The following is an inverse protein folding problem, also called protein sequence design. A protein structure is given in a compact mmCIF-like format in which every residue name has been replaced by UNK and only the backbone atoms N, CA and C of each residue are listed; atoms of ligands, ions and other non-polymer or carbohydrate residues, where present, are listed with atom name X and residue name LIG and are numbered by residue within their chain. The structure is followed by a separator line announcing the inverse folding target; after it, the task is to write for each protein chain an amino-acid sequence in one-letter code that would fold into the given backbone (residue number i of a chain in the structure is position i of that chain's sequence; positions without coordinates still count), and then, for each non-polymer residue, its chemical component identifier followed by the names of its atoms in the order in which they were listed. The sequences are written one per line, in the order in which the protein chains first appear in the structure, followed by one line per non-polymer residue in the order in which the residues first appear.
data_IF_543950916454
#
_entry.id   IF_543950916454
#
_cell.length_a   1.000
_cell.length_b   1.000
_cell.length_c   1.000
_cell.angle_alpha   90.00
_cell.angle_beta   90.00
_cell.angle_gamma   90.00
#
_symmetry.space_group_name_H-M   'P 1'
#
loop_
_entity.id
_entity.type
_entity.pdbx_description
1 polymer ?
#
# COMPACT_ATOMS: atom_id res chain seq x y z
N UNK A 1 -7.41 -5.97 -9.41
CA UNK A 1 -7.32 -7.01 -8.31
C UNK A 1 -8.18 -6.60 -7.43
N UNK A 2 -7.66 -7.72 -6.86
CA UNK A 2 -8.89 -7.82 -5.38
C UNK A 2 -8.56 -7.23 -4.78
N UNK A 3 -8.93 -5.94 -3.38
CA UNK A 3 -8.11 -5.74 -2.36
C UNK A 3 -8.03 -6.54 -1.41
N UNK A 4 -6.96 -6.94 -0.53
CA UNK A 4 -6.36 -7.95 0.29
C UNK A 4 -5.94 -7.12 1.46
N UNK A 5 -7.11 -7.06 2.88
CA UNK A 5 -6.28 -6.19 4.31
C UNK A 5 -5.37 -6.70 4.38
N UNK A 6 -5.09 -7.82 4.27
CA UNK A 6 -3.82 -8.73 5.32
C UNK A 6 -2.54 -7.69 4.80
N UNK A 7 -2.30 -7.80 3.34
CA UNK A 7 -1.34 -7.31 2.55
C UNK A 7 -1.11 -5.43 3.05
N UNK A 8 -2.60 -5.04 3.00
CA UNK A 8 -2.29 -3.81 3.57
C UNK A 8 -1.78 -3.29 4.26
N UNK A 9 -2.06 -4.33 5.72
CA UNK A 9 -1.63 -4.00 7.13
C UNK A 9 -0.29 -4.60 7.15
N UNK A 10 0.05 -5.06 6.10
CA UNK A 10 1.52 -5.51 6.82
C UNK A 10 2.48 -4.76 6.15
N UNK A 11 2.05 -4.49 4.72
CA UNK A 11 3.05 -3.19 4.06
C UNK A 11 3.01 -1.62 4.53
N UNK A 12 1.94 -1.50 5.42
CA UNK A 12 2.41 0.07 6.60
C UNK A 12 2.71 -0.39 7.57
N UNK A 13 2.99 -1.61 8.30
CA UNK A 13 3.54 -1.85 9.13
C UNK A 13 5.39 -2.44 8.67
N UNK A 14 5.45 -2.67 7.33
CA UNK A 14 6.95 -3.16 6.92
C UNK A 14 7.69 -1.48 6.77
N UNK A 15 6.44 -0.95 6.46
CA UNK A 15 7.06 0.41 5.67
C UNK A 15 7.55 1.51 7.39
N UNK A 16 6.56 1.48 8.27
CA UNK A 16 6.97 1.85 9.45
C UNK A 16 7.87 1.38 10.24
N UNK A 17 8.04 -0.11 10.23
CA UNK A 17 9.45 -0.07 10.81
C UNK A 17 10.51 -0.10 10.21
N UNK A 18 10.72 0.41 8.51
CA UNK A 18 11.70 0.61 7.80
C UNK A 18 12.10 1.86 8.79
N UNK A 19 13.59 1.91 9.59
CA UNK A 19 14.16 3.18 9.73
C UNK A 19 14.84 4.23 8.53
N UNK A 20 14.85 3.96 7.33
CA UNK A 20 15.58 4.63 6.15
C UNK A 20 14.44 5.47 5.93
N UNK A 21 13.30 5.25 6.13
CA UNK A 21 11.68 6.34 6.49
C UNK A 21 11.64 7.78 6.99
N UNK A 22 12.87 8.54 6.88
CA UNK A 22 13.19 9.73 7.52
C UNK A 22 13.44 11.19 6.80
N UNK A 23 12.78 10.63 5.15
CA UNK A 23 12.20 12.53 4.73
C UNK A 23 13.58 12.35 4.10
N UNK A 24 14.67 11.15 3.94
CA UNK A 24 16.09 11.40 3.06
C UNK A 24 15.92 10.17 1.87
N UNK A 25 15.42 9.37 2.40
CA UNK A 25 15.64 8.18 1.31
C UNK A 25 13.76 7.77 1.64
N UNK A 26 13.67 7.40 0.31
CA UNK A 26 12.52 6.32 0.25
C UNK A 26 12.61 5.01 -0.15
N UNK A 27 11.48 4.09 0.29
CA UNK A 27 11.42 2.92 -0.07
C UNK A 27 10.52 2.83 -1.20
N UNK A 28 10.74 1.32 -2.43
CA UNK A 28 10.78 1.09 -3.42
C UNK A 28 9.79 0.03 -3.54
N UNK A 29 8.62 -0.14 -4.15
CA UNK A 29 8.09 -1.53 -4.54
C UNK A 29 9.27 -2.92 -4.42
N UNK A 30 10.13 -2.28 -4.99
CA UNK A 30 11.19 -4.00 -4.89
C UNK A 30 11.89 -3.94 -3.30
N UNK A 31 11.76 -2.86 -2.42
CA UNK A 31 12.49 -3.31 -0.99
C UNK A 31 11.48 -4.52 -0.41
N UNK A 32 10.49 -4.17 -0.73
CA UNK A 32 9.56 -5.26 0.04
C UNK A 32 9.46 -6.72 -0.41
N UNK A 33 10.73 -7.24 -0.76
CA UNK A 33 11.38 -8.58 -0.65
C UNK A 33 10.73 -9.47 -1.62
N UNK A 34 9.76 -8.84 -1.87
CA UNK A 34 8.44 -9.78 -3.06
C UNK A 34 8.81 -11.02 -3.91
N UNK A 35 8.84 -11.61 -4.61
CA UNK A 35 8.86 -12.02 -5.95
C UNK A 35 8.26 -11.29 -6.92
N UNK A 36 8.88 -10.85 -8.30
CA UNK A 36 8.60 -9.89 -9.12
C UNK A 36 6.97 -9.94 -9.69
N UNK A 37 6.23 -11.51 -9.66
CA UNK A 37 5.06 -11.88 -9.81
C UNK A 37 4.32 -11.44 -8.83
N UNK A 38 4.26 -11.00 -7.85
CA UNK A 38 3.72 -10.83 -6.52
C UNK A 38 4.08 -9.11 -6.25
N UNK A 39 4.53 -8.53 -7.05
CA UNK A 39 5.00 -6.87 -7.35
C UNK A 39 4.04 -6.06 -7.52
N UNK A 40 3.29 -6.84 -9.00
CA UNK A 40 1.95 -5.54 -9.04
C UNK A 40 0.87 -5.72 -8.14
N UNK A 41 0.75 -6.97 -7.35
CA UNK A 41 -0.05 -7.13 -6.09
C UNK A 41 -0.02 -6.12 -5.26
N UNK A 42 1.79 -5.77 -5.08
CA UNK A 42 2.18 -5.16 -3.57
C UNK A 42 1.97 -3.49 -4.44
N UNK A 43 2.44 -3.24 -5.72
CA UNK A 43 2.55 -1.63 -5.91
C UNK A 43 0.79 -1.57 -6.57
N UNK A 44 -0.24 -2.63 -6.60
CA UNK A 44 -1.86 -2.24 -6.37
C UNK A 44 -2.38 -1.62 -5.13
N UNK A 45 -1.39 -2.35 -4.44
CA UNK A 45 -2.14 -1.91 -2.65
C UNK A 45 -1.34 -0.80 -2.14
N UNK A 46 -0.16 0.01 -2.48
CA UNK A 46 0.40 0.81 -2.48
C UNK A 46 -0.38 2.09 -3.12
N UNK A 47 -0.66 1.48 -4.21
CA UNK A 47 -1.65 2.76 -4.87
C UNK A 47 -2.89 3.02 -4.38
N UNK A 48 -3.67 1.98 -3.71
CA UNK A 48 -4.75 1.94 -2.72
C UNK A 48 -4.55 2.73 -1.71
N UNK A 49 -3.43 2.87 -0.85
CA UNK A 49 -3.08 3.29 0.56
C UNK A 49 -2.35 4.98 -0.13
N UNK A 50 -2.07 5.34 -1.40
CA UNK A 50 -1.66 6.78 -1.54
C UNK A 50 -3.22 7.39 -1.76
N UNK A 51 -3.90 6.42 -2.36
CA UNK A 51 -5.26 6.94 -2.82
C UNK A 51 -6.08 7.39 -1.51
N UNK A 52 -5.90 6.90 -0.62
CA UNK A 52 -6.83 6.78 0.92
C UNK A 52 -5.74 7.82 1.69
N UNK A 53 -4.64 8.53 1.33
CA UNK A 53 -3.78 9.43 1.95
C UNK A 53 -3.15 8.84 3.16
N UNK A 54 -2.47 7.65 3.13
CA UNK A 54 -2.19 7.22 4.07
C UNK A 54 -0.47 6.80 4.01
N UNK A 55 -0.11 7.34 2.84
CA UNK A 55 1.10 7.08 2.21
C UNK A 55 1.50 8.37 1.73
N UNK A 56 2.45 8.77 1.35
CA UNK A 56 2.85 10.00 0.51
C UNK A 56 4.42 9.36 -0.35
N UNK A 57 4.77 9.73 -1.70
CA UNK A 57 5.39 9.43 -2.85
C UNK A 57 4.84 9.81 -3.60
N UNK A 58 5.53 8.76 -5.19
CA UNK A 58 5.80 9.19 -6.68
C UNK A 58 5.26 7.57 -6.78
N UNK A 59 4.17 7.32 -7.91
CA UNK A 59 3.66 6.81 -8.53
C UNK A 59 4.17 6.98 -9.99
N UNK A 60 5.65 6.29 -10.34
CA UNK A 60 6.38 6.44 -10.88
C UNK A 60 5.06 5.78 -12.71
N UNK A 61 4.42 5.06 -12.41
CA UNK A 61 3.16 5.09 -13.39
C UNK A 61 2.59 6.08 -14.52
N UNK A 62 2.83 6.92 -13.40
CA UNK A 62 1.78 8.28 -13.98
C UNK A 62 3.53 9.09 -14.71
N UNK A 63 4.36 9.28 -14.09
CA UNK A 63 5.68 9.51 -15.18
C UNK A 63 5.82 8.82 -16.09
N UNK A 64 5.66 7.22 -16.57
CA UNK A 64 5.78 6.77 -17.45
C UNK A 64 4.55 7.46 -18.52
N UNK A 65 3.37 7.24 -17.95
CA UNK A 65 2.24 7.56 -18.84
C UNK A 65 2.17 8.76 -19.56
N UNK A 66 2.66 9.43 -18.93
CA UNK A 66 2.92 10.75 -19.24
C UNK A 66 4.08 11.35 -20.45
N UNK A 67 5.26 10.73 -20.01
CA UNK A 67 6.41 10.01 -21.04
C UNK A 67 5.73 9.26 -22.05
N UNK A 68 5.18 8.41 -22.41
CA UNK A 68 4.45 7.96 -23.25
C UNK A 68 3.55 8.50 -23.95
N UNK A 69 2.65 9.26 -23.77
CA UNK A 69 1.57 10.06 -23.81
C UNK A 69 2.51 11.66 -24.85
N UNK A 70 3.56 11.37 -24.59
CA UNK A 70 4.58 13.30 -25.07
C UNK A 70 4.93 11.87 -26.02
N UNK A 71 5.88 10.93 -26.27
CA UNK A 71 6.23 10.20 -27.37
C UNK A 71 5.05 9.40 -28.47
N UNK A 72 3.51 9.83 -27.95
CA UNK A 72 2.77 9.63 -28.99
C UNK A 72 2.00 10.37 -29.76
N UNK A 73 2.89 12.13 -29.98
CA UNK A 73 2.82 13.10 -30.62
C UNK A 73 3.90 12.90 -31.45
N UNK A 74 4.38 12.01 -32.12
CA UNK A 74 5.68 11.88 -32.45
C UNK A 74 6.35 10.15 -32.69
N UNK A 75 5.34 9.09 -32.95
CA UNK A 75 6.41 8.09 -33.87
C UNK A 75 6.54 7.27 -32.33
N UNK A 76 5.38 6.38 -31.74
CA UNK A 76 6.09 4.25 -31.20
C UNK A 76 4.66 4.32 -30.36
N UNK A 77 3.57 3.16 -31.68
CA UNK A 77 2.27 2.90 -31.13
C UNK A 77 2.64 2.08 -29.85
N UNK A 78 1.61 2.48 -28.83
CA UNK A 78 1.53 2.13 -27.60
C UNK A 78 1.20 0.33 -27.63
N UNK A 79 1.92 0.13 -26.39
CA UNK A 79 1.48 -1.05 -25.66
C UNK A 79 1.81 -1.10 -24.68
N UNK A 80 1.43 -1.79 -23.01
CA UNK A 80 2.53 -1.69 -22.04
C UNK A 80 3.98 -1.96 -21.90
N UNK A 81 4.85 -2.09 -21.01
CA UNK A 81 6.39 -2.31 -21.30
C UNK A 81 6.65 -3.87 -21.70
N UNK A 82 5.82 -5.03 -21.17
CA UNK A 82 5.82 -6.26 -21.97
C UNK A 82 6.06 -6.74 -22.87
N UNK A 83 5.00 -5.95 -23.99
CA UNK A 83 4.96 -5.38 -25.55
C UNK A 83 5.83 -4.89 -26.26
N UNK A 84 5.99 -3.69 -25.32
CA UNK A 84 7.66 -2.98 -25.90
C UNK A 84 8.55 -3.78 -25.87
N UNK A 85 8.65 -4.34 -24.86
CA UNK A 85 9.70 -5.71 -24.90
C UNK A 85 9.93 -6.58 -25.95
N UNK A 86 8.75 -7.27 -26.66
CA UNK A 86 8.19 -8.27 -27.38
C UNK A 86 8.22 -8.09 -28.95
N UNK A 87 8.31 -6.43 -29.14
CA UNK A 87 8.90 -6.26 -30.34
C UNK A 87 10.00 -4.93 -30.66
N UNK A 88 10.47 -4.75 -29.39
CA UNK A 88 12.50 -4.56 -29.47
C UNK A 88 13.64 -5.29 -30.14
N UNK A 89 13.25 -5.03 -31.24
CA UNK A 89 13.96 -5.69 -32.39
C UNK A 89 15.16 -5.25 -32.38
N UNK A 90 16.08 -3.92 -31.91
CA UNK A 90 17.06 -3.28 -31.68
C UNK A 90 17.64 -3.92 -29.94
N UNK A 91 18.70 -4.32 -30.13
CA UNK A 91 19.68 -4.86 -28.97
C UNK A 91 19.50 -3.76 -27.71
N UNK A 92 20.16 -2.54 -28.25
CA UNK A 92 19.71 -1.44 -27.28
C UNK A 92 18.72 -1.60 -26.39
N UNK A 93 17.53 -1.04 -27.34
CA UNK A 93 16.62 -0.55 -27.28
C UNK A 93 15.81 -1.86 -26.27
N UNK A 94 15.67 -3.08 -26.14
CA UNK A 94 15.21 -3.96 -25.56
C UNK A 94 16.74 -3.64 -24.06
N UNK A 95 17.69 -3.85 -24.32
CA UNK A 95 18.14 -3.47 -23.15
C UNK A 95 17.58 -2.23 -22.00
N UNK A 96 17.25 -1.39 -22.83
CA UNK A 96 16.72 -0.40 -22.29
C UNK A 96 15.52 -0.42 -21.57
N UNK A 97 14.79 -1.12 -22.42
CA UNK A 97 13.45 -1.59 -21.94
C UNK A 97 13.40 -2.39 -21.04
N UNK A 98 14.43 -3.36 -20.89
CA UNK A 98 14.54 -4.07 -19.84
C UNK A 98 14.74 -3.81 -18.73
N UNK A 99 16.05 -2.53 -18.86
CA UNK A 99 16.37 -2.06 -17.69
C UNK A 99 15.05 -1.45 -16.98
N UNK A 100 14.31 -0.36 -17.89
CA UNK A 100 12.98 0.20 -17.23
C UNK A 100 11.97 -0.64 -16.48
N UNK A 101 11.73 -2.30 -16.97
CA UNK A 101 11.33 -3.14 -16.40
C UNK A 101 11.64 -3.18 -15.41
N UNK A 102 12.75 -2.82 -14.73
CA UNK A 102 13.74 -3.32 -13.91
C UNK A 102 13.64 -2.18 -12.95
N UNK A 103 13.02 -1.15 -13.22
CA UNK A 103 13.04 0.16 -12.08
C UNK A 103 11.73 0.13 -11.27
N UNK A 104 12.05 0.29 -10.26
CA UNK A 104 10.92 0.51 -9.17
C UNK A 104 9.98 1.55 -9.67
N UNK A 105 8.50 1.02 -9.49
CA UNK A 105 7.42 1.57 -9.79
C UNK A 105 6.68 2.52 -9.10
N UNK A 106 6.90 2.46 -7.64
CA UNK A 106 6.44 3.04 -6.66
C UNK A 106 7.29 3.59 -5.73
N UNK A 107 7.38 4.91 -5.28
CA UNK A 107 8.28 5.09 -4.38
C UNK A 107 7.83 5.83 -3.28
N UNK A 108 7.59 5.35 -1.71
CA UNK A 108 7.24 5.85 -0.68
C UNK A 108 8.13 6.40 -0.14
N UNK A 109 7.75 7.83 0.15
CA UNK A 109 8.22 8.52 0.70
C UNK A 109 8.36 9.03 2.87
N UNK A 110 6.88 8.82 3.27
CA UNK A 110 6.80 8.83 4.24
C UNK A 110 4.91 8.16 4.46
N UNK A 111 5.09 7.75 5.91
CA UNK A 111 3.36 7.42 6.16
C UNK A 111 3.08 8.73 7.12
N UNK A 112 1.87 9.00 6.39
CA UNK A 112 0.99 10.27 6.72
C UNK A 112 0.36 10.06 8.47
N UNK A 113 0.25 11.06 8.63
CA UNK A 113 -0.57 11.07 10.22
C UNK A 113 -1.66 10.08 10.03
N UNK A 114 -2.61 10.27 9.29
CA UNK A 114 -3.79 9.10 9.41
C UNK A 114 -3.49 7.59 9.09
N UNK A 115 -2.37 7.26 8.30
CA UNK A 115 -1.50 6.35 8.27
C UNK A 115 -0.86 5.70 9.48
N UNK A 116 -0.39 6.36 10.29
CA UNK A 116 -0.14 6.20 11.63
C UNK A 116 -1.44 5.88 12.14
N UNK A 117 -2.55 6.69 12.35
CA UNK A 117 -3.25 6.30 12.91
C UNK A 117 -4.33 4.99 13.02
N UNK A 118 -4.64 5.38 11.26
CA UNK A 118 -4.85 3.23 10.61
C UNK A 118 -4.08 2.44 11.32
N UNK A 119 -2.44 2.64 11.34
CA UNK A 119 -1.69 1.65 12.05
C UNK A 119 -2.07 1.43 13.39
N UNK A 120 -1.66 1.89 13.79
CA UNK A 120 -2.09 1.71 15.77
C UNK A 120 -3.87 1.80 15.61
N UNK A 121 -4.49 1.41 15.05
CA UNK A 121 -6.07 0.83 15.17
C UNK A 121 -5.62 -0.22 14.75
N UNK A 122 -5.30 -1.03 13.92
CA UNK A 122 -4.63 -2.30 13.36
C UNK A 122 -3.48 -2.70 14.07
N UNK A 123 -2.71 -2.40 14.57
CA UNK A 123 -1.62 -3.21 15.37
C UNK A 123 -1.62 -4.58 15.84
N UNK A 124 -2.66 -4.25 17.13
CA UNK A 124 -2.95 -5.66 17.97
C UNK A 124 -3.73 -6.38 16.90
N UNK A 125 -3.03 -8.10 16.64
CA UNK A 125 -3.61 -8.47 16.11
C UNK A 125 -4.64 -9.48 16.27
N UNK A 126 -5.14 -9.08 17.46
CA UNK A 126 -6.68 -10.01 18.31
C UNK A 126 -7.93 -8.64 17.67
N UNK A 127 -7.45 -7.34 17.74
CA UNK A 127 -8.28 -6.74 17.50
C UNK A 127 -8.09 -6.93 15.88
N UNK A 128 -7.62 -7.02 15.29
CA UNK A 128 -7.36 -7.49 14.01
C UNK A 128 -8.37 -8.99 13.34
N UNK A 129 -8.02 -9.68 13.70
CA UNK A 129 -8.73 -10.98 13.66
C UNK A 129 -10.40 -10.74 13.70
N UNK A 130 -10.42 -9.86 14.97
CA UNK A 130 -11.69 -9.88 15.03
C UNK A 130 -12.50 -9.00 14.50
N UNK A 131 -11.89 -7.37 13.70
CA UNK A 131 -12.25 -6.67 12.53
C UNK A 131 -12.66 -7.40 11.98
N UNK A 132 -11.54 -8.51 11.06
CA UNK A 132 -11.50 -9.26 9.94
C UNK A 132 -13.17 -10.26 10.22
N UNK A 133 -13.06 -10.60 11.16
CA UNK A 133 -14.57 -11.67 11.55
C UNK A 133 -16.20 -10.56 11.55
N UNK A 134 -15.52 -9.73 11.91
CA UNK A 134 -17.07 -8.67 11.71
C UNK A 134 -16.90 -8.33 10.02
N UNK A 135 -16.37 -7.92 9.79
CA UNK A 135 -16.31 -7.08 7.64
C UNK A 135 -16.32 -8.52 7.12
N UNK A 136 -16.19 -9.64 7.19
CA UNK A 136 -16.62 -10.54 6.88
C UNK A 136 -18.25 -10.99 6.84
N UNK A 137 -18.42 -10.56 7.70
CA UNK A 137 -19.79 -11.13 8.22
C UNK A 137 -20.86 -9.67 7.65
N UNK A 138 -20.63 -8.18 7.44
CA UNK A 138 -20.88 -7.31 7.02
C UNK A 138 -20.91 -6.94 5.42
N UNK A 139 -20.26 -8.28 4.61
CA UNK A 139 -19.62 -7.83 3.91
C UNK A 139 -18.59 -6.13 2.50
N UNK A 140 -18.45 -5.25 3.66
CA UNK A 140 -18.42 -3.73 3.58
C UNK A 140 -16.36 -3.79 3.74
N UNK A 141 -15.92 -3.72 3.42
CA UNK A 141 -14.36 -3.83 3.21
C UNK A 141 -13.87 -2.15 3.07
N UNK A 142 -14.55 -1.19 2.91
CA UNK A 142 -14.10 -0.24 3.04
C UNK A 142 -13.04 0.84 3.56
N UNK A 143 -11.95 1.26 3.56
CA UNK A 143 -11.16 1.49 4.70
C UNK A 143 -11.22 2.44 5.65
N UNK A 144 -12.01 3.05 6.11
CA UNK A 144 -12.65 3.93 6.86
C UNK A 144 -13.67 3.04 7.78
N UNK A 145 -14.08 1.95 7.26
CA UNK A 145 -14.95 1.12 8.14
C UNK A 145 -14.14 -0.15 8.47
N UNK A 146 -12.82 -0.62 8.16
CA UNK A 146 -12.09 -1.20 8.59
C UNK A 146 -11.65 -0.42 10.08
N UNK A 147 -11.36 0.71 9.40
CA UNK A 147 -10.72 1.42 11.05
C UNK A 147 -11.62 1.64 11.69
N UNK A 148 -13.07 2.09 11.62
CA UNK A 148 -14.49 2.27 11.94
C UNK A 148 -14.34 1.37 13.45
N UNK A 149 -14.98 0.33 12.58
CA UNK A 149 -14.65 -1.65 13.55
C UNK A 149 -13.71 -1.43 14.24
N UNK A 150 -12.23 -1.61 13.52
CA UNK A 150 -11.48 -1.76 14.35
C UNK A 150 -11.12 -0.71 16.03
N UNK A 151 -11.55 0.59 15.70
CA UNK A 151 -11.76 1.58 16.52
C UNK A 151 -12.85 1.35 17.34
N UNK A 152 -13.63 0.21 16.98
CA UNK A 152 -14.92 0.35 18.27
C UNK A 152 -14.29 -0.85 19.11
N UNK A 153 -13.83 -1.78 17.85
CA UNK A 153 -13.35 -3.35 19.40
C UNK A 153 -12.21 -2.88 20.20
N UNK A 154 -11.14 -2.21 19.61
CA UNK A 154 -10.30 -1.59 20.91
C UNK A 154 -10.77 -0.56 21.64
N UNK A 155 -11.59 0.09 21.53
CA UNK A 155 -12.32 1.10 22.69
C UNK A 155 -13.12 0.21 23.35
N UNK A 156 -14.16 -0.86 23.16
CA UNK A 156 -14.87 -2.02 23.69
C UNK A 156 -13.91 -3.09 25.29
N UNK A 157 -12.42 -3.05 23.92
CA UNK A 157 -11.53 -3.42 24.93
C UNK A 157 -11.02 -3.24 26.02
N UNK A 158 -10.46 -1.66 25.74
CA UNK A 158 -9.84 -1.34 26.91
C UNK A 158 -10.87 -1.14 27.96
N UNK A 159 -12.42 -0.87 27.96
CA UNK A 159 -13.02 -0.04 29.09
C UNK A 159 -13.23 -1.51 29.84
N UNK A 160 -13.40 -2.52 29.17
CA UNK A 160 -13.19 -3.87 29.59
C UNK A 160 -12.24 -4.09 30.65
N UNK A 161 -11.31 -3.92 30.47
CA UNK A 161 -9.89 -3.99 30.79
C UNK A 161 -9.96 -3.04 32.23
N UNK A 162 -10.00 -1.86 31.95
CA UNK A 162 -9.84 -0.98 33.02
C UNK A 162 -10.64 -0.91 34.01
N UNK A 163 -12.40 -1.36 33.52
CA UNK A 163 -13.23 -1.73 34.62
C UNK A 163 -12.84 -2.86 35.73
N UNK A 164 -12.32 -3.79 34.70
CA UNK A 164 -11.66 -5.26 35.68
C UNK A 164 -10.37 -4.93 36.36
N UNK A 165 -9.61 -3.72 36.05
CA UNK A 165 -8.46 -3.60 36.45
C UNK A 165 -9.22 -2.51 38.14
N UNK A 166 -9.58 -0.85 37.85
CA UNK A 166 -9.81 -0.38 38.57
C UNK A 166 -11.32 -0.64 39.51
N UNK A 167 -12.08 -1.23 38.56
CA UNK A 167 -13.50 -1.26 39.07
C UNK A 167 -14.32 0.09 38.77
N UNK A 168 -13.81 1.14 37.66
CA UNK A 168 -14.19 1.96 37.35
C UNK A 168 -15.02 1.82 35.52
N UNK A 169 -16.22 1.92 35.20
CA UNK A 169 -16.33 2.03 34.01
C UNK A 169 -16.05 3.00 33.03
N UNK A 170 -15.58 3.28 31.89
CA UNK A 170 -15.79 4.16 30.96
C UNK A 170 -16.77 4.68 30.16
N UNK A 171 -17.08 6.02 29.81
CA UNK A 171 -18.09 6.17 29.25
C UNK A 171 -17.49 7.54 28.09
N UNK A 172 -17.28 6.89 26.76
CA UNK A 172 -16.46 7.49 25.72
C UNK A 172 -17.73 6.47 24.32
#
# INVERSE_FOLDING_TARGET
MKRDMDLIRNLLLEIEANENINGHFTITDRDFGVPDEDLRKVQYHLRLLFDADYLRGVDGSTVLEVAQNASERGTYLGTDARSTILLATDPEERRAVEAMATQPMIMVERITWDGHEFIETVRDDKIWEKTKETMNTVGNFGIENVKAVASALAKGFMKKQVEKLTGVELEF
#
